data_IF_292256947055
#
_entry.id   IF_292256947055
#
_cell.length_a   1.000
_cell.length_b   1.000
_cell.length_c   1.000
_cell.angle_alpha   90.00
_cell.angle_beta   90.00
_cell.angle_gamma   90.00
#
_symmetry.space_group_name_H-M   'P 1'
#
loop_
_entity.id
_entity.type
_entity.pdbx_description
1 polymer ?
#
# COMPACT_ATOMS: atom_id res chain seq x y z
N UNK A 1 -21.26 -4.89 6.27
CA UNK A 1 -20.97 -3.67 6.56
C UNK A 1 -19.48 -3.30 6.21
N UNK A 2 -18.28 -4.43 6.66
CA UNK A 2 -17.43 -4.21 6.60
C UNK A 2 -16.83 -5.30 4.98
N UNK A 3 -17.57 -6.29 5.31
CA UNK A 3 -17.26 -7.02 4.13
C UNK A 3 -17.76 -6.25 2.97
N UNK A 4 -18.84 -5.29 2.66
CA UNK A 4 -19.55 -4.63 1.56
C UNK A 4 -18.55 -3.71 1.11
N UNK A 5 -17.82 -2.85 1.95
CA UNK A 5 -16.66 -2.10 1.98
C UNK A 5 -15.38 -2.63 1.14
N UNK A 6 -15.20 -3.86 1.40
CA UNK A 6 -13.91 -4.43 0.96
C UNK A 6 -14.58 -4.85 -0.20
N UNK A 7 -16.24 -5.46 -0.75
CA UNK A 7 -16.16 -5.96 -2.00
C UNK A 7 -16.36 -4.96 -2.81
N UNK A 8 -16.61 -3.31 -2.48
CA UNK A 8 -16.17 -2.06 -3.16
C UNK A 8 -15.05 -1.79 -3.08
N UNK A 9 -13.93 -1.94 -2.79
CA UNK A 9 -12.63 -1.50 -2.48
C UNK A 9 -12.34 -2.35 -3.55
N UNK A 10 -12.40 -3.73 -3.28
CA UNK A 10 -12.05 -4.31 -4.48
C UNK A 10 -12.40 -4.64 -6.25
N UNK A 11 -13.73 -3.94 -6.02
CA UNK A 11 -14.13 -3.34 -7.14
C UNK A 11 -13.81 -2.28 -7.64
N UNK A 12 -13.10 -1.59 -7.01
CA UNK A 12 -12.75 -0.14 -7.38
C UNK A 12 -11.28 -0.40 -7.71
N UNK A 13 -10.70 -1.02 -7.01
CA UNK A 13 -9.18 -1.11 -7.89
C UNK A 13 -9.18 -2.31 -9.30
N UNK A 14 -10.32 -3.21 -8.75
CA UNK A 14 -10.30 -3.74 -10.65
C UNK A 14 -10.56 -2.70 -11.45
N UNK A 15 -11.55 -1.87 -11.42
CA UNK A 15 -11.76 -0.41 -12.63
C UNK A 15 -10.01 0.13 -12.93
N UNK A 16 -9.10 -0.35 -12.22
CA UNK A 16 -8.04 0.53 -12.57
C UNK A 16 -6.90 -0.18 -12.61
N UNK A 17 -7.31 -2.15 -13.06
CA UNK A 17 -6.45 -2.45 -13.61
C UNK A 17 -6.70 -2.98 -14.91
N UNK A 18 -5.16 -2.67 -15.35
CA UNK A 18 -5.08 -2.55 -17.31
C UNK A 18 -4.85 -4.20 -17.51
N UNK A 19 -5.26 -4.81 -18.71
CA UNK A 19 -4.70 -5.79 -19.09
C UNK A 19 -3.22 -5.83 -18.92
N UNK A 20 -2.68 -6.99 -18.61
CA UNK A 20 -1.27 -7.15 -18.56
C UNK A 20 -0.84 -6.55 -17.39
N UNK A 21 -1.59 -6.16 -16.62
CA UNK A 21 -0.64 -5.49 -15.02
C UNK A 21 0.14 -6.01 -14.58
N UNK A 22 1.31 -5.83 -14.17
CA UNK A 22 2.27 -6.66 -13.51
C UNK A 22 2.86 -6.21 -11.83
N UNK A 23 1.43 -5.46 -11.24
CA UNK A 23 1.65 -5.16 -10.02
C UNK A 23 1.53 -6.30 -8.74
N UNK A 24 2.83 -6.50 -8.11
CA UNK A 24 2.72 -7.75 -7.05
C UNK A 24 2.28 -7.31 -5.54
N UNK A 25 2.26 -5.52 -5.81
CA UNK A 25 2.17 -5.64 -4.47
C UNK A 25 1.00 -4.49 -4.36
N UNK A 26 0.62 -4.90 -3.08
CA UNK A 26 -0.60 -3.89 -2.69
C UNK A 26 -0.13 -3.60 -0.87
N UNK A 27 -0.34 -2.50 -1.32
CA UNK A 27 0.19 -1.21 -0.35
C UNK A 27 -0.96 -0.59 0.69
N UNK A 28 -1.36 -0.60 1.79
CA UNK A 28 -2.14 -0.17 3.15
C UNK A 28 -1.33 0.88 3.93
N UNK A 29 -2.27 1.89 3.34
CA UNK A 29 -1.53 3.02 4.45
C UNK A 29 -2.68 3.77 5.69
N UNK A 30 -2.08 4.14 6.05
CA UNK A 30 -3.01 5.17 6.95
C UNK A 30 -4.66 4.74 7.60
N UNK A 31 -5.62 5.35 7.64
CA UNK A 31 -7.09 4.84 8.67
C UNK A 31 -6.89 3.73 8.17
N UNK A 32 -7.17 2.83 7.34
CA UNK A 32 -7.74 1.61 7.22
C UNK A 32 -6.55 0.22 7.12
N UNK A 33 -5.02 0.87 7.24
CA UNK A 33 -3.94 0.70 7.46
C UNK A 33 -3.78 -0.12 9.15
N UNK A 34 -4.58 0.08 10.13
CA UNK A 34 -4.86 0.36 11.68
C UNK A 34 -6.09 -0.49 11.76
N UNK A 35 -6.65 -1.15 10.68
CA UNK A 35 -7.85 -2.50 11.16
C UNK A 35 -7.45 -3.53 10.51
N UNK A 36 -7.47 -4.84 11.63
CA UNK A 36 -6.69 -6.19 11.00
C UNK A 36 -7.09 -6.52 10.27
N UNK A 37 -8.76 -7.00 11.15
CA UNK A 37 -9.65 -7.55 10.07
C UNK A 37 -9.70 -7.02 8.45
N UNK A 38 -9.57 -5.62 8.45
CA UNK A 38 -9.91 -5.49 7.05
C UNK A 38 -8.54 -5.38 6.17
N UNK A 39 -7.68 -5.24 6.60
CA UNK A 39 -5.92 -5.97 6.65
C UNK A 39 -5.92 -7.23 5.61
N UNK A 40 -6.28 -7.99 6.74
CA UNK A 40 -6.24 -9.38 6.14
C UNK A 40 -7.60 -9.93 5.20
N UNK A 41 -8.54 -9.58 5.25
CA UNK A 41 -9.73 -9.44 4.13
C UNK A 41 -9.20 -8.69 3.05
N UNK A 42 -8.48 -8.27 2.54
CA UNK A 42 -8.15 -7.57 1.55
C UNK A 42 -6.78 -8.28 1.62
N UNK A 43 -6.16 -9.04 1.95
CA UNK A 43 -4.77 -10.08 1.66
C UNK A 43 -5.67 -11.43 1.46
N UNK A 44 -6.49 -11.53 1.81
CA UNK A 44 -7.60 -12.64 1.50
C UNK A 44 -8.08 -13.06 -0.49
N UNK A 45 -8.24 -11.68 -0.47
CA UNK A 45 -9.32 -11.25 -1.70
C UNK A 45 -8.48 -10.78 -2.85
N UNK A 46 -6.38 -10.75 -2.85
CA UNK A 46 -5.50 -10.59 -3.89
C UNK A 46 -4.56 -11.45 -3.38
N UNK A 47 -4.76 -12.98 -3.38
CA UNK A 47 -4.14 -13.71 -3.00
C UNK A 47 -2.49 -14.16 -4.52
N UNK A 48 -2.56 -13.50 -5.04
CA UNK A 48 -1.56 -13.37 -6.27
C UNK A 48 -0.70 -12.11 -5.76
N UNK A 49 -1.09 -11.24 -4.94
CA UNK A 49 -0.41 -10.07 -4.49
C UNK A 49 0.19 -9.96 -2.88
N UNK A 50 1.63 -9.48 -2.72
CA UNK A 50 1.96 -9.36 -1.45
C UNK A 50 1.14 -7.91 -0.93
N UNK A 51 1.11 -8.36 0.38
CA UNK A 51 -0.02 -7.20 0.51
C UNK A 51 0.90 -6.84 1.71
N UNK A 52 0.80 -5.61 2.37
CA UNK A 52 2.05 -4.63 2.88
C UNK A 52 0.61 -3.44 3.63
N UNK A 53 1.34 -3.19 5.05
CA UNK A 53 0.94 -2.42 5.60
C UNK A 53 2.76 -1.80 6.69
N UNK A 54 1.66 -0.59 6.85
CA UNK A 54 3.40 0.25 7.57
C UNK A 54 3.05 1.12 8.86
N UNK A 55 3.52 1.48 9.53
CA UNK A 55 3.48 1.85 10.69
C UNK A 55 3.16 3.22 10.92
N UNK A 56 4.16 3.91 9.87
CA UNK A 56 4.69 4.98 9.29
C UNK A 56 3.54 6.49 9.55
N UNK A 57 3.54 7.07 10.51
CA UNK A 57 2.60 8.12 10.47
C UNK A 57 2.81 9.54 9.34
N UNK A 58 1.83 10.04 9.03
CA UNK A 58 2.18 11.04 7.57
C UNK A 58 2.67 10.50 6.60
N UNK A 59 2.78 9.53 5.86
CA UNK A 59 3.16 8.42 4.81
C UNK A 59 3.32 9.57 3.56
N UNK A 60 2.06 10.68 3.05
CA UNK A 60 2.16 11.36 2.18
C UNK A 60 3.02 12.18 2.23
N UNK A 61 3.05 12.89 3.82
CA UNK A 61 4.32 13.82 3.79
C UNK A 61 5.84 13.30 3.70
N UNK A 62 5.94 12.37 4.12
CA UNK A 62 6.93 11.47 3.93
C UNK A 62 7.27 10.93 2.30
N UNK A 63 6.14 10.42 1.84
CA UNK A 63 6.37 10.41 0.17
C UNK A 63 7.04 12.22 -0.66
N UNK A 64 6.08 13.10 -0.09
CA UNK A 64 6.43 14.70 -0.58
C UNK A 64 7.94 14.65 -0.50
N UNK A 65 8.51 14.44 0.86
CA UNK A 65 9.83 14.87 1.42
C UNK A 65 10.85 14.06 0.39
N UNK A 66 10.23 12.68 0.16
CA UNK A 66 11.26 12.05 -0.35
C UNK A 66 11.43 12.55 -1.85
N UNK A 67 10.60 12.95 -2.74
CA UNK A 67 10.54 13.40 -4.27
C UNK A 67 10.94 14.39 -4.17
N UNK A 68 10.75 15.70 -2.82
CA UNK A 68 11.63 16.59 -3.12
C UNK A 68 13.51 16.15 -2.89
N UNK A 69 13.41 15.56 -2.00
CA UNK A 69 15.06 15.39 -1.82
C UNK A 69 15.85 14.33 -2.95
N UNK A 70 14.90 13.86 -3.37
CA UNK A 70 15.84 13.14 -4.76
C UNK A 70 15.64 14.21 -5.93
N UNK A 71 14.98 15.40 -6.03
CA UNK A 71 14.84 16.32 -6.98
C UNK A 71 16.04 17.50 -6.54
N UNK A 72 16.52 17.80 -5.25
CA UNK A 72 17.22 18.89 -4.84
C UNK A 72 18.77 17.91 -4.86
N UNK A 73 18.90 16.60 -3.97
CA UNK A 73 20.51 16.03 -3.65
C UNK A 73 20.57 14.92 -4.59
N UNK A 74 20.19 14.86 -6.04
CA UNK A 74 20.19 13.51 -6.84
C UNK A 74 21.24 12.64 -6.62
N UNK A 75 22.33 12.71 -6.46
CA UNK A 75 23.70 12.45 -6.08
C UNK A 75 23.60 11.74 -4.48
N UNK A 76 22.40 12.17 -3.58
CA UNK A 76 22.87 11.79 -2.16
C UNK A 76 21.58 10.83 -1.91
N UNK A 77 21.37 9.99 -2.21
CA UNK A 77 20.49 9.10 -2.13
C UNK A 77 20.65 8.43 -1.10
N UNK A 78 20.11 7.92 -0.28
CA UNK A 78 20.10 7.38 0.79
C UNK A 78 19.13 5.87 1.26
N UNK A 79 19.15 4.64 1.62
CA UNK A 79 18.03 4.25 1.74
C UNK A 79 17.49 4.26 3.11
N UNK A 80 15.89 4.26 2.60
CA UNK A 80 14.99 4.66 3.76
C UNK A 80 13.90 3.61 4.28
N UNK A 81 14.30 3.59 5.32
CA UNK A 81 13.25 2.21 5.81
C UNK A 81 11.85 2.75 6.08
N UNK A 82 11.11 2.06 5.43
CA UNK A 82 9.88 2.09 5.41
C UNK A 82 9.05 1.26 6.42
N UNK A 83 9.41 0.37 7.56
CA UNK A 83 8.78 -0.12 8.26
C UNK A 83 8.03 -1.28 7.69
N UNK A 84 7.92 -1.52 6.74
CA UNK A 84 7.00 -2.36 6.12
C UNK A 84 6.72 -3.97 6.70
N UNK A 85 5.49 -3.90 7.15
CA UNK A 85 4.82 -5.38 7.59
C UNK A 85 3.98 -6.15 6.48
N UNK A 86 4.43 -7.09 6.33
CA UNK A 86 3.84 -8.20 5.36
C UNK A 86 2.48 -8.96 5.96
N UNK A 87 1.57 -8.66 5.28
CA UNK A 87 -0.01 -9.05 5.74
C UNK A 87 -0.11 -10.60 5.77
N UNK A 88 0.39 -11.09 4.22
CA UNK A 88 0.31 -12.47 3.75
C UNK A 88 1.12 -12.74 2.49
N UNK A 89 1.87 -13.56 2.69
CA UNK A 89 2.67 -13.80 1.30
C UNK A 89 2.21 -15.28 0.26
#
# INVERSE_FOLDING_TARGET
>A
MILDLIDLAIESIHLITVEGDKTRNLNIKEGFSKIPIFTQLMANRFPDMKVYTSEIFNATSLSDALVLWKGLEPAQQGEVDLRLKIIKQ
#
